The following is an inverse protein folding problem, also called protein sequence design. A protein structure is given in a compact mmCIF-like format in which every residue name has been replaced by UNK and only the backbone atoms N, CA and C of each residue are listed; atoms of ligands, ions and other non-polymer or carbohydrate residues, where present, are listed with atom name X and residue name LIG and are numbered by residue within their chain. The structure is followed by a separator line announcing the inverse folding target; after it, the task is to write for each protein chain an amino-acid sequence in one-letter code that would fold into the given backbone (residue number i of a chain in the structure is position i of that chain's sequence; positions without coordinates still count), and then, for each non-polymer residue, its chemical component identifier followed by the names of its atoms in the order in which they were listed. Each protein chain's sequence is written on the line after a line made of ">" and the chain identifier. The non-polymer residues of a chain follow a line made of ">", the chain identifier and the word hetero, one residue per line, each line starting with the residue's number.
data_IF_074046738261
#
_entry.id   IF_074046738261
#
_cell.length_a   1.000
_cell.length_b   1.000
_cell.length_c   1.000
_cell.angle_alpha   90.00
_cell.angle_beta   90.00
_cell.angle_gamma   90.00
#
_symmetry.space_group_name_H-M   'P 1'
#
loop_
_entity.id
_entity.type
_entity.pdbx_description
1 polymer ?
#
# COMPACT_ATOMS: atom_id res chain seq x y z
N UNK A 1 30.34 -24.67 -6.34
CA UNK A 1 30.54 -24.00 -8.10
C UNK A 1 28.54 -24.90 -8.90
N UNK A 2 27.36 -23.59 -8.58
CA UNK A 2 26.43 -24.50 -8.99
C UNK A 2 26.26 -24.21 -10.30
N UNK A 3 26.13 -24.50 -11.77
CA UNK A 3 26.33 -23.83 -12.41
C UNK A 3 25.08 -23.51 -12.82
N UNK A 4 24.18 -22.31 -13.33
CA UNK A 4 23.27 -22.29 -13.65
C UNK A 4 22.63 -22.40 -14.73
N UNK A 5 21.71 -23.13 -15.48
CA UNK A 5 21.38 -23.37 -16.27
C UNK A 5 20.99 -22.53 -17.31
N UNK A 6 21.18 -22.90 -18.64
CA UNK A 6 21.18 -21.82 -19.73
C UNK A 6 19.90 -21.11 -19.89
N UNK A 7 19.86 -19.84 -20.62
CA UNK A 7 19.20 -19.17 -20.26
C UNK A 7 17.46 -19.51 -21.42
N UNK A 8 17.81 -20.19 -21.99
CA UNK A 8 17.09 -20.47 -23.19
C UNK A 8 16.12 -22.31 -22.53
N UNK A 9 16.50 -22.51 -21.63
CA UNK A 9 15.53 -23.71 -20.77
C UNK A 9 14.91 -23.60 -19.54
N UNK A 10 15.10 -21.67 -19.25
CA UNK A 10 14.32 -21.45 -17.72
C UNK A 10 13.24 -21.14 -18.33
N UNK A 11 12.41 -22.05 -18.20
CA UNK A 11 10.64 -21.86 -18.20
C UNK A 11 10.27 -21.17 -16.62
N UNK A 12 10.56 -20.18 -16.42
CA UNK A 12 10.52 -19.56 -15.08
C UNK A 12 9.17 -18.83 -15.08
N UNK A 13 8.63 -19.91 -14.94
CA UNK A 13 6.87 -19.45 -14.61
C UNK A 13 6.30 -19.50 -13.03
N UNK A 14 5.71 -18.65 -12.69
CA UNK A 14 5.20 -18.26 -11.55
C UNK A 14 4.43 -19.23 -10.93
N UNK A 15 4.44 -20.95 -11.32
CA UNK A 15 4.19 -21.80 -10.92
C UNK A 15 5.30 -22.58 -10.66
N UNK A 16 6.69 -22.53 -10.01
CA UNK A 16 8.06 -23.22 -9.42
C UNK A 16 7.45 -23.45 -8.06
N UNK A 17 7.95 -24.69 -7.65
CA UNK A 17 7.63 -25.33 -6.33
C UNK A 17 8.42 -24.26 -5.33
N UNK A 18 7.71 -23.80 -4.70
CA UNK A 18 8.31 -22.58 -3.09
C UNK A 18 8.92 -23.65 -2.46
N UNK A 19 10.41 -23.34 -2.61
CA UNK A 19 11.15 -24.13 -1.47
C UNK A 19 11.76 -23.05 -0.51
N UNK A 20 11.28 -21.57 -0.37
CA UNK A 20 11.61 -20.67 0.51
C UNK A 20 10.30 -20.50 1.23
N UNK A 21 9.35 -21.00 1.36
CA UNK A 21 7.89 -21.12 1.82
C UNK A 21 7.16 -19.61 2.64
N UNK A 22 8.02 -18.73 1.77
CA UNK A 22 7.11 -17.20 2.13
C UNK A 22 6.90 -16.62 0.64
N UNK A 23 5.78 -15.99 1.05
CA UNK A 23 5.05 -15.05 -0.01
C UNK A 23 5.61 -13.46 -0.02
N UNK A 24 5.40 -13.35 -1.41
CA UNK A 24 5.46 -11.75 -1.78
C UNK A 24 3.72 -11.16 -1.89
N UNK A 25 3.38 -9.87 -1.19
CA UNK A 25 2.18 -9.37 -1.39
C UNK A 25 2.45 -8.05 -1.53
N UNK A 26 1.63 -7.62 -2.74
CA UNK A 26 1.15 -6.45 -2.90
C UNK A 26 -0.27 -5.37 -3.00
N UNK A 27 0.14 -4.52 -2.01
CA UNK A 27 -1.38 -3.79 -1.44
C UNK A 27 -1.45 -2.84 -2.54
N UNK A 28 -2.20 -2.89 -3.13
CA UNK A 28 -2.75 -1.68 -3.63
C UNK A 28 -1.97 -1.98 -5.34
N UNK A 29 -1.83 -3.10 -5.84
CA UNK A 29 -1.26 -3.48 -6.86
C UNK A 29 -1.77 -2.90 -8.62
N UNK A 30 -3.12 -2.61 -8.79
CA UNK A 30 -3.33 -1.68 -9.89
C UNK A 30 -2.95 -2.64 -10.60
N UNK A 31 -2.07 -2.49 -11.56
CA UNK A 31 -2.49 -2.94 -12.65
C UNK A 31 -1.02 -3.89 -12.80
N UNK A 32 -0.08 -4.08 -12.05
CA UNK A 32 0.97 -4.95 -11.70
C UNK A 32 2.21 -4.66 -12.24
N UNK A 33 2.44 -2.92 -11.99
CA UNK A 33 3.72 -2.69 -12.63
C UNK A 33 4.45 -2.57 -11.28
N UNK A 34 4.21 -2.77 -9.85
CA UNK A 34 5.20 -2.77 -8.26
C UNK A 34 5.55 -4.18 -8.73
N UNK A 35 4.49 -5.42 -9.05
CA UNK A 35 4.59 -6.70 -9.20
C UNK A 35 5.55 -6.81 -9.84
N UNK A 36 5.49 -6.40 -11.44
CA UNK A 36 6.87 -7.07 -12.29
C UNK A 36 7.96 -6.69 -11.96
N UNK A 37 8.49 -5.38 -11.16
CA UNK A 37 9.53 -5.05 -10.44
C UNK A 37 9.98 -5.93 -9.26
N UNK A 38 8.90 -6.57 -8.39
CA UNK A 38 9.50 -7.49 -7.32
C UNK A 38 10.04 -8.62 -8.40
N UNK A 39 9.07 -9.15 -9.28
CA UNK A 39 9.01 -10.62 -9.95
C UNK A 39 10.74 -10.62 -10.08
N UNK A 40 10.82 -9.22 -11.11
CA UNK A 40 12.24 -9.49 -11.46
C UNK A 40 13.16 -9.25 -10.61
N UNK A 41 13.30 -8.44 -9.62
CA UNK A 41 13.97 -8.35 -8.58
C UNK A 41 14.42 -9.22 -7.76
N UNK A 42 13.81 -9.92 -7.51
CA UNK A 42 13.30 -11.45 -6.38
C UNK A 42 13.85 -12.37 -7.32
N UNK A 43 13.24 -12.48 -8.00
CA UNK A 43 13.06 -13.99 -8.57
C UNK A 43 12.85 -14.81 -8.65
N UNK A 44 11.34 -13.94 -7.77
CA UNK A 44 10.14 -14.61 -6.98
C UNK A 44 8.95 -14.21 -7.35
N UNK A 45 7.65 -15.31 -7.77
CA UNK A 45 6.69 -14.40 -8.05
C UNK A 45 5.79 -13.56 -6.80
N UNK A 46 4.85 -12.44 -6.91
CA UNK A 46 3.77 -12.50 -6.40
C UNK A 46 2.53 -13.33 -5.73
N UNK A 47 2.21 -13.87 -4.52
CA UNK A 47 1.51 -14.10 -4.44
C UNK A 47 0.18 -14.03 -4.05
N UNK A 48 -0.02 -12.69 -3.37
CA UNK A 48 -1.37 -12.09 -2.94
C UNK A 48 -1.50 -10.90 -3.89
N UNK A 49 -2.11 -9.87 -4.22
CA UNK A 49 -2.18 -9.25 -4.98
C UNK A 49 -3.72 -8.21 -5.02
N UNK A 50 -4.21 -7.15 -3.84
CA UNK A 50 -5.32 -6.87 -3.50
C UNK A 50 -5.78 -5.21 -4.44
N UNK A 51 -6.68 -5.34 -4.93
CA UNK A 51 -7.34 -4.04 -5.52
C UNK A 51 -8.73 -3.48 -5.61
N UNK A 52 -9.68 -3.07 -5.12
CA UNK A 52 -10.69 -2.57 -5.39
C UNK A 52 -11.00 -2.36 -6.89
N UNK A 53 -10.73 -2.23 -7.54
CA UNK A 53 -10.87 -1.59 -9.41
C UNK A 53 -10.56 -3.39 -10.07
N UNK A 54 -11.52 -3.85 -10.34
CA UNK A 54 -11.99 -4.87 -11.50
C UNK A 54 -11.68 -4.76 -12.39
N UNK A 55 -11.26 -3.72 -13.20
CA UNK A 55 -10.58 -3.56 -14.80
C UNK A 55 -9.11 -3.63 -14.42
N UNK A 56 -8.14 -3.09 -12.90
CA UNK A 56 -7.00 -3.32 -12.61
C UNK A 56 -6.73 -4.56 -12.48
N UNK A 57 -7.71 -5.23 -11.63
CA UNK A 57 -7.32 -6.82 -11.39
C UNK A 57 -7.46 -7.66 -12.78
N UNK A 58 -8.36 -7.41 -13.78
CA UNK A 58 -8.30 -7.81 -14.52
C UNK A 58 -6.83 -7.95 -15.39
N UNK A 59 -6.05 -6.56 -15.23
CA UNK A 59 -5.05 -6.37 -15.83
C UNK A 59 -3.90 -7.33 -15.38
N UNK A 60 -3.93 -7.40 -14.22
CA UNK A 60 -2.91 -7.88 -13.09
C UNK A 60 -3.07 -8.84 -13.15
N UNK A 61 -3.62 -9.70 -13.44
CA UNK A 61 -4.63 -11.55 -13.74
C UNK A 61 -4.04 -11.91 -15.00
N UNK A 62 -3.73 -10.83 -15.80
CA UNK A 62 -3.61 -11.42 -17.49
C UNK A 62 -1.54 -11.44 -17.11
N UNK A 63 -1.13 -10.69 -16.57
CA UNK A 63 0.37 -10.24 -16.47
C UNK A 63 0.86 -11.38 -15.01
N UNK A 64 0.11 -11.32 -14.12
CA UNK A 64 0.82 -12.12 -12.89
C UNK A 64 -0.45 -13.28 -12.71
N UNK A 65 -0.70 -14.41 -13.35
CA UNK A 65 -1.94 -15.29 -13.34
C UNK A 65 -1.81 -16.36 -11.84
N UNK A 66 -0.59 -16.31 -11.42
CA UNK A 66 -0.07 -17.33 -10.06
C UNK A 66 -0.33 -16.85 -9.02
N UNK A 67 -1.05 -15.39 -9.07
CA UNK A 67 -1.16 -14.45 -7.58
C UNK A 67 -2.61 -14.73 -7.34
N UNK A 68 -2.78 -14.51 -5.98
CA UNK A 68 -4.23 -14.79 -5.85
C UNK A 68 -4.87 -13.52 -5.73
N UNK A 69 -5.63 -13.24 -6.31
CA UNK A 69 -6.34 -11.84 -6.40
C UNK A 69 -7.79 -11.50 -5.65
N UNK A 70 -7.55 -10.47 -5.01
CA UNK A 70 -8.54 -10.11 -3.66
C UNK A 70 -9.58 -8.91 -4.74
N UNK A 71 -10.63 -8.89 -5.21
CA UNK A 71 -11.04 -7.66 -5.86
C UNK A 71 -12.06 -6.82 -4.47
N UNK A 72 -11.90 -6.24 -4.07
CA UNK A 72 -11.99 -5.63 -2.57
C UNK A 72 -11.39 -4.40 -1.74
N UNK A 73 -11.93 -3.64 -1.00
CA UNK A 73 -11.35 -2.99 -0.36
C UNK A 73 -9.85 -3.58 0.72
N UNK A 74 -8.77 -2.82 0.66
CA UNK A 74 -7.62 -3.56 1.37
C UNK A 74 -7.62 -3.77 3.21
N UNK A 75 -8.60 -2.70 3.48
CA UNK A 75 -8.97 -2.96 4.72
C UNK A 75 -9.62 -4.12 5.06
N UNK A 76 -10.60 -4.41 4.30
CA UNK A 76 -11.96 -5.80 4.24
C UNK A 76 -11.01 -7.40 4.33
N UNK A 77 -9.92 -7.45 3.65
CA UNK A 77 -8.71 -8.58 3.71
C UNK A 77 -8.44 -8.45 5.09
N UNK A 78 -8.77 -9.80 5.86
CA UNK A 78 -7.65 -10.24 6.99
C UNK A 78 -6.24 -10.52 6.50
N UNK A 79 -5.26 -10.09 7.35
CA UNK A 79 -3.79 -10.39 6.47
C UNK A 79 -3.78 -11.82 7.32
N UNK A 80 -4.07 -12.26 7.82
CA UNK A 80 -4.32 -13.70 8.68
C UNK A 80 -4.47 -14.95 7.69
N UNK A 81 -6.32 -14.65 7.15
CA UNK A 81 -6.30 -15.38 6.12
C UNK A 81 -5.56 -15.11 5.22
N UNK A 82 -5.26 -14.11 4.42
CA UNK A 82 -5.03 -13.71 3.18
C UNK A 82 -3.58 -14.93 2.92
N UNK A 83 -3.06 -14.69 3.94
CA UNK A 83 -1.38 -15.38 4.05
C UNK A 83 -1.44 -16.77 4.39
N UNK A 84 -2.94 -17.30 4.86
CA UNK A 84 -2.92 -19.09 5.28
C UNK A 84 -1.49 -19.21 5.86
N UNK A 85 -0.87 -18.58 7.25
CA UNK A 85 -0.20 -18.91 7.54
C UNK A 85 1.25 -19.01 7.15
N UNK A 86 1.46 -18.10 6.07
CA UNK A 86 2.63 -18.62 5.36
C UNK A 86 3.44 -17.00 5.90
N UNK A 87 4.70 -17.12 5.90
CA UNK A 87 5.34 -16.38 6.33
C UNK A 87 5.60 -14.99 4.87
N UNK A 88 5.32 -13.85 5.63
CA UNK A 88 5.65 -12.68 4.18
C UNK A 88 6.94 -12.16 3.99
N UNK A 89 7.74 -12.76 3.04
CA UNK A 89 8.86 -12.04 2.49
C UNK A 89 9.26 -10.85 2.31
N UNK A 90 8.29 -10.41 1.73
CA UNK A 90 8.14 -9.08 1.11
C UNK A 90 6.66 -8.46 0.72
N UNK A 91 6.70 -7.03 1.37
CA UNK A 91 5.13 -6.62 1.31
C UNK A 91 5.47 -5.37 0.66
N UNK A 92 4.65 -5.00 -0.54
CA UNK A 92 4.83 -3.88 -1.20
C UNK A 92 3.01 -3.10 -0.82
N UNK A 93 3.31 -1.86 -0.67
CA UNK A 93 1.93 -1.04 -0.77
C UNK A 93 2.20 0.10 -1.68
N UNK A 94 1.19 0.44 -2.07
CA UNK A 94 1.40 2.04 -3.12
C UNK A 94 -0.29 2.50 -2.81
N UNK A 95 -0.45 3.19 -1.63
CA UNK A 95 -1.81 3.63 -1.39
C UNK A 95 -1.95 5.22 -1.89
N UNK A 96 -2.93 5.36 -2.44
CA UNK A 96 -3.63 6.93 -2.89
C UNK A 96 -2.72 8.15 -2.88
N UNK A 97 -2.45 8.70 -3.52
CA UNK A 97 -1.60 9.98 -2.81
C UNK A 97 -2.11 11.10 -2.97
N UNK A 98 -3.66 11.47 -3.41
CA UNK A 98 -4.56 12.00 -3.54
C UNK A 98 -4.49 13.16 -2.82
N UNK A 99 -3.86 13.13 -1.69
CA UNK A 99 -4.06 14.19 -0.35
C UNK A 99 -2.80 14.43 0.07
N UNK A 100 -1.52 14.27 -0.81
CA UNK A 100 -0.38 14.28 -1.15
C UNK A 100 0.04 15.47 -2.30
N UNK A 101 -0.32 14.87 -3.46
CA UNK A 101 -0.12 16.53 -4.39
C UNK A 101 -0.31 17.31 -4.32
N UNK A 102 0.77 17.97 -4.86
CA UNK A 102 0.67 19.34 -4.90
C UNK A 102 -0.46 20.50 -5.50
N UNK A 103 -1.24 19.92 -6.29
CA UNK A 103 -2.34 20.30 -7.08
C UNK A 103 -3.28 20.52 -6.52
N UNK A 104 -3.08 20.36 -5.06
CA UNK A 104 -4.36 20.27 -4.46
C UNK A 104 -4.80 21.78 -2.93
N UNK A 105 -3.91 22.45 -3.09
CA UNK A 105 -4.15 23.92 -2.26
C UNK A 105 -5.04 23.58 -1.04
N UNK A 106 -4.19 23.15 -0.14
CA UNK A 106 -5.05 23.13 1.33
C UNK A 106 -4.90 21.38 1.76
N UNK A 107 -5.37 21.88 3.24
CA UNK A 107 -5.05 20.07 4.12
C UNK A 107 -5.98 19.31 3.71
N UNK A 108 -6.03 17.85 3.75
CA UNK A 108 -6.54 17.07 3.32
C UNK A 108 -8.42 17.38 3.53
N UNK A 109 -9.48 17.11 2.80
CA UNK A 109 -10.64 17.03 2.57
C UNK A 109 -11.36 15.85 3.91
N UNK A 110 -10.75 14.60 3.19
CA UNK A 110 -11.67 13.42 3.18
C UNK A 110 -10.21 12.39 4.07
N UNK A 111 -11.33 12.20 5.35
CA UNK A 111 -10.13 11.08 6.44
C UNK A 111 -9.93 9.75 5.61
N UNK A 112 -11.15 8.94 5.30
CA UNK A 112 -10.82 7.61 4.86
C UNK A 112 -9.89 7.10 3.89
N UNK A 113 -9.36 8.70 2.86
CA UNK A 113 -8.08 8.21 1.91
C UNK A 113 -6.96 8.48 2.44
N UNK A 114 -6.74 9.74 3.19
CA UNK A 114 -5.58 10.08 3.79
C UNK A 114 -5.28 8.41 4.71
N UNK A 115 -6.20 7.91 5.65
CA UNK A 115 -5.97 6.93 6.34
C UNK A 115 -5.44 5.75 5.73
N UNK A 116 -5.60 5.74 4.45
CA UNK A 116 -5.05 4.36 3.31
C UNK A 116 -3.47 3.85 4.05
N UNK A 117 -2.86 4.93 4.11
CA UNK A 117 -1.56 4.13 5.06
C UNK A 117 -1.06 3.25 5.93
N UNK A 118 -2.31 3.81 7.08
CA UNK A 118 -2.67 3.16 8.51
C UNK A 118 -2.41 1.23 7.81
N UNK A 119 -3.11 1.05 6.80
CA UNK A 119 -3.10 0.15 6.13
C UNK A 119 -2.40 -0.93 6.44
N UNK A 120 -0.95 -0.65 6.09
CA UNK A 120 0.33 -0.77 5.74
C UNK A 120 0.58 -1.16 7.42
N UNK A 121 0.39 -0.32 8.37
CA UNK A 121 0.52 -0.71 9.45
C UNK A 121 0.26 -1.92 10.27
N UNK A 122 -1.63 -2.24 9.70
CA UNK A 122 -2.34 -3.15 10.30
C UNK A 122 -1.84 -4.28 9.41
N UNK A 123 -1.16 -4.59 8.07
CA UNK A 123 -0.93 -6.07 7.70
C UNK A 123 0.60 -5.98 8.47
N UNK A 124 1.53 -5.01 8.69
CA UNK A 124 2.85 -4.59 9.42
C UNK A 124 3.07 -5.71 10.72
N UNK A 125 1.69 -5.28 11.72
CA UNK A 125 1.33 -5.68 13.06
C UNK A 125 0.80 -6.75 12.96
N UNK A 126 0.74 -8.01 11.72
CA UNK A 126 -0.20 -8.86 12.08
C UNK A 126 0.61 -9.97 11.57
N UNK A 127 1.10 -9.56 9.85
CA UNK A 127 1.86 -10.77 9.19
C UNK A 127 3.21 -10.97 9.34
N UNK A 128 3.75 -9.30 10.10
CA UNK A 128 5.24 -9.00 10.51
C UNK A 128 6.20 -9.87 9.01
N UNK A 129 5.64 -9.16 7.90
CA UNK A 129 6.66 -9.07 6.90
C UNK A 129 8.32 -8.68 7.18
N UNK A 130 8.70 -9.59 6.54
CA UNK A 130 10.79 -9.08 6.91
C UNK A 130 11.08 -8.26 5.77
N UNK A 131 10.32 -7.31 4.77
CA UNK A 131 10.48 -6.24 4.32
C UNK A 131 9.22 -5.66 3.72
N UNK A 132 9.07 -4.34 3.98
CA UNK A 132 8.04 -3.11 3.44
C UNK A 132 9.05 -2.04 2.63
N UNK A 133 8.04 -2.09 1.65
CA UNK A 133 8.14 -1.03 0.46
C UNK A 133 7.10 -0.50 0.47
N UNK A 134 7.48 0.89 0.49
CA UNK A 134 6.17 2.02 0.02
C UNK A 134 6.73 2.72 -0.68
N UNK A 135 5.70 2.89 -1.96
CA UNK A 135 5.47 3.90 -3.04
C UNK A 135 4.73 4.76 -2.58
N UNK A 136 5.02 6.42 -2.90
CA UNK A 136 3.94 7.40 -2.96
C UNK A 136 4.73 8.58 -3.69
N UNK A 137 4.23 10.00 -3.73
CA UNK A 137 4.68 10.83 -4.00
C UNK A 137 5.25 11.63 -2.68
N UNK A 138 6.36 12.78 -2.75
CA UNK A 138 7.35 12.84 -2.02
C UNK A 138 6.52 13.44 -0.25
N UNK A 139 5.60 14.32 -0.71
CA UNK A 139 4.63 15.05 0.36
C UNK A 139 3.68 13.56 1.43
N UNK A 140 4.35 12.42 1.54
CA UNK A 140 3.62 11.49 2.36
C UNK A 140 5.18 11.53 3.17
N UNK A 141 5.93 12.05 3.12
CA UNK A 141 6.91 12.41 4.55
C UNK A 141 6.16 12.95 5.47
N UNK A 142 4.93 14.21 4.96
CA UNK A 142 4.24 14.90 6.14
C UNK A 142 3.01 14.32 6.52
N UNK A 143 2.78 12.81 6.53
CA UNK A 143 1.15 11.64 6.59
C UNK A 143 1.42 11.75 8.02
N UNK A 144 2.01 12.16 8.85
CA UNK A 144 2.01 12.43 10.47
C UNK A 144 0.25 12.82 10.73
N UNK A 145 -0.10 12.65 11.98
CA UNK A 145 -1.04 13.64 12.58
C UNK A 145 -1.67 14.83 11.65
N UNK A 146 -2.82 15.19 11.82
CA UNK A 146 -3.23 16.67 11.25
C UNK A 146 -2.78 17.79 12.70
N UNK A 147 -1.77 18.07 12.42
CA UNK A 147 -1.51 19.30 13.66
C UNK A 147 -2.15 20.90 12.82
N UNK A 148 -3.83 21.10 13.69
CA UNK A 148 -4.13 22.21 13.46
C UNK A 148 -3.14 23.19 13.31
N UNK A 149 -2.79 24.21 11.96
CA UNK A 149 -2.08 25.78 12.07
C UNK A 149 -3.16 26.41 13.11
N UNK A 150 -2.25 26.66 14.35
CA UNK A 150 -2.72 27.89 14.96
C UNK A 150 -2.08 29.10 15.23
N UNK A 151 -2.79 30.22 15.35
CA UNK A 151 -2.37 31.85 15.19
C UNK A 151 -1.22 31.95 16.56
N UNK A 152 -0.39 32.40 15.98
CA UNK A 152 1.09 32.71 17.12
C UNK A 152 0.65 33.49 18.29
N UNK A 153 -1.22 34.23 17.74
CA UNK A 153 -1.41 35.46 18.88
C UNK A 153 -2.28 34.93 19.57
N UNK A 154 -3.37 34.55 19.43
CA UNK A 154 -4.38 33.98 19.64
C UNK A 154 -4.35 32.43 20.52
N UNK A 155 -3.72 31.47 19.65
CA UNK A 155 -3.81 30.52 20.07
C UNK A 155 -5.12 29.85 19.19
N UNK A 156 -6.00 30.13 18.49
CA UNK A 156 -7.06 29.73 17.93
C UNK A 156 -6.42 28.72 16.72
N UNK A 157 -7.48 28.31 15.99
CA UNK A 157 -7.02 27.10 14.95
C UNK A 157 -7.25 28.16 13.80
N UNK A 158 -6.73 28.19 12.71
CA UNK A 158 -6.77 28.83 11.55
C UNK A 158 -7.52 27.84 10.61
N UNK A 159 -8.70 28.80 10.42
CA UNK A 159 -9.87 27.81 8.63
C UNK A 159 -9.86 28.58 8.31
N UNK A 160 -9.76 27.88 6.67
CA UNK A 160 -9.86 28.42 5.21
C UNK A 160 -11.14 29.43 5.29
N UNK A 161 -12.45 29.21 5.50
CA UNK A 161 -13.48 29.28 6.05
C UNK A 161 -13.84 30.59 7.31
N UNK A 162 -14.12 31.82 6.68
CA UNK A 162 -14.70 32.46 7.97
C UNK A 162 -15.93 31.68 8.51
N UNK A 163 -15.26 31.34 10.02
CA UNK A 163 -16.16 30.31 11.30
C UNK A 163 -16.29 31.68 12.24
N UNK A 164 -17.59 31.16 12.67
CA UNK A 164 -17.77 32.57 13.87
C UNK A 164 -17.28 32.01 14.93
N UNK A 165 -16.37 33.03 15.57
CA UNK A 165 -15.36 32.88 17.01
C UNK A 165 -16.59 32.05 18.27
N UNK A 166 -16.66 30.89 18.52
CA UNK A 166 -17.04 30.58 19.45
C UNK A 166 -16.95 31.61 20.53
N UNK A 167 -17.93 31.90 21.21
CA UNK A 167 -18.19 32.87 22.17
C UNK A 167 -17.01 31.91 23.51
N UNK A 168 -16.44 32.94 24.44
CA UNK A 168 -15.77 32.26 25.35
C UNK A 168 -16.86 31.45 26.28
N UNK A 169 -17.35 30.15 26.84
CA UNK A 169 -17.80 29.78 27.25
C UNK A 169 -17.52 30.48 28.91
N UNK A 170 -18.29 31.48 29.43
CA UNK A 170 -17.53 31.84 30.06
C UNK A 170 -17.58 30.77 31.93
N UNK A 171 -16.26 30.65 32.01
CA UNK A 171 -15.98 29.93 33.47
C UNK A 171 -17.06 29.70 34.53
#
# INVERSE_FOLDING_TARGET
>A
MTTNPPADLAWRTQFAIDFAGEINVDLFAGGGGASTGLEMGLDRPVHIAINHDPDAISMHKANHPGAEHYLSDVYEVDPVEACRGRPVGWMHASPDCTHHSQARGGQPRKRSIRSLSWVVHKWAGTVRPRIISLENVEQILQWSPLVAKRCKKTGRVVTIDQVTCPAPVAR
#
